data_IF_609946720798
#
_entry.id   IF_609946720798
#
_cell.length_a   1.000
_cell.length_b   1.000
_cell.length_c   1.000
_cell.angle_alpha   90.00
_cell.angle_beta   90.00
_cell.angle_gamma   90.00
#
_symmetry.space_group_name_H-M   'P 1'
#
loop_
_entity.id
_entity.type
_entity.pdbx_description
1 polymer ?
#
# COMPACT_ATOMS: atom_id res chain seq x y z
N UNK A 1 9.88 -7.37 4.95
CA UNK A 1 9.73 -6.72 3.95
C UNK A 1 8.93 -5.75 4.03
N UNK A 2 8.81 -4.48 3.30
CA UNK A 2 8.19 -3.66 3.30
C UNK A 2 6.54 -3.51 2.42
N UNK A 3 5.88 -3.58 2.40
CA UNK A 3 4.52 -3.84 1.68
C UNK A 3 3.62 -2.58 1.72
N UNK A 4 3.13 -2.27 0.70
CA UNK A 4 1.98 -1.13 0.43
C UNK A 4 0.88 -1.87 0.34
N UNK A 5 0.04 -1.68 0.75
CA UNK A 5 -1.90 -1.89 0.47
C UNK A 5 -2.58 -0.55 0.57
N UNK A 6 -2.79 -0.39 -1.04
CA UNK A 6 -3.76 0.32 -1.90
C UNK A 6 -5.32 -0.20 -1.85
N UNK A 7 -5.65 0.39 -0.93
CA UNK A 7 -7.52 0.25 -0.62
C UNK A 7 -7.94 1.42 -0.43
N UNK A 8 -9.62 1.67 -0.80
CA UNK A 8 -9.99 2.81 0.34
C UNK A 8 -11.11 2.13 0.66
N UNK A 9 -11.57 1.01 0.82
CA UNK A 9 -12.40 0.59 1.59
C UNK A 9 -11.82 0.07 3.01
N UNK A 10 -12.36 0.17 3.86
CA UNK A 10 -11.63 0.02 5.32
C UNK A 10 -11.47 -1.46 5.60
N UNK A 11 -12.59 -1.99 5.31
CA UNK A 11 -12.79 -3.40 5.91
C UNK A 11 -11.62 -4.16 4.80
N UNK A 12 -11.76 -4.37 3.78
CA UNK A 12 -10.62 -4.93 2.82
C UNK A 12 -9.50 -4.52 3.11
N UNK A 13 -9.01 -3.32 3.33
CA UNK A 13 -7.74 -2.88 3.95
C UNK A 13 -7.35 -3.66 5.36
N UNK A 14 -8.08 -3.35 6.29
CA UNK A 14 -7.73 -3.87 7.52
C UNK A 14 -7.80 -5.26 7.77
N UNK A 15 -8.25 -6.43 6.81
CA UNK A 15 -8.27 -7.53 6.81
C UNK A 15 -6.75 -7.95 5.75
N UNK A 16 -6.58 -7.02 4.97
CA UNK A 16 -5.40 -7.40 4.21
C UNK A 16 -4.05 -7.15 5.31
N UNK A 17 -4.20 -6.18 5.93
CA UNK A 17 -3.26 -5.89 6.92
C UNK A 17 -2.77 -6.96 7.93
N UNK A 18 -4.22 -7.47 8.41
CA UNK A 18 -3.72 -8.52 9.25
C UNK A 18 -3.30 -9.92 8.52
N UNK A 19 -3.39 -10.00 7.21
CA UNK A 19 -2.61 -11.07 6.84
C UNK A 19 -1.46 -10.97 6.08
N UNK A 20 -1.05 -9.79 6.18
CA UNK A 20 0.41 -9.20 5.27
C UNK A 20 1.30 -8.97 6.74
N UNK A 21 0.57 -8.54 7.97
CA UNK A 21 1.26 -8.21 9.06
C UNK A 21 2.33 -9.29 9.93
N UNK A 22 2.42 -10.04 9.33
CA UNK A 22 3.14 -11.55 10.24
C UNK A 22 4.53 -11.78 8.91
N UNK A 23 3.71 -11.23 7.59
CA UNK A 23 5.37 -11.01 6.60
C UNK A 23 6.17 -9.44 6.39
N UNK A 24 5.49 -8.84 6.99
CA UNK A 24 6.39 -7.54 6.67
C UNK A 24 5.66 -6.20 7.21
N UNK A 25 6.41 -4.73 6.99
CA UNK A 25 5.58 -4.04 7.57
C UNK A 25 4.87 -3.17 6.42
N UNK A 26 3.41 -3.17 6.97
CA UNK A 26 2.70 -3.01 6.19
C UNK A 26 2.14 -1.48 6.23
N UNK A 27 2.61 -0.69 5.17
CA UNK A 27 2.32 1.02 4.64
C UNK A 27 0.93 0.99 3.84
N UNK A 28 -0.18 1.93 4.01
CA UNK A 28 -1.64 2.37 3.10
C UNK A 28 -1.27 3.29 2.71
N UNK A 29 -2.41 3.64 1.58
CA UNK A 29 -2.63 4.41 0.57
C UNK A 29 -4.23 4.26 -0.10
N UNK A 30 -5.07 5.40 0.34
CA UNK A 30 -6.58 4.80 0.10
C UNK A 30 -6.41 5.51 -1.11
N UNK A 31 -5.54 6.16 -2.52
CA UNK A 31 -6.02 6.06 -3.90
C UNK A 31 -4.69 6.35 -4.61
N UNK A 32 -5.00 6.57 -5.60
CA UNK A 32 -4.18 6.37 -6.42
C UNK A 32 -2.65 7.27 -6.27
N UNK A 33 -2.86 8.77 -5.92
CA UNK A 33 -2.29 9.39 -5.58
C UNK A 33 -1.63 9.29 -4.46
N UNK A 34 -2.29 8.88 -3.62
CA UNK A 34 -1.03 8.65 -2.18
C UNK A 34 -0.35 7.43 -2.58
N UNK A 35 -0.53 6.43 -3.57
CA UNK A 35 0.22 4.79 -3.61
C UNK A 35 1.10 5.42 -4.58
N UNK A 36 1.31 6.17 -5.22
CA UNK A 36 1.93 6.63 -6.39
C UNK A 36 3.16 7.72 -5.70
N UNK A 37 2.85 8.86 -4.73
CA UNK A 37 3.69 9.18 -4.12
C UNK A 37 4.67 8.58 -2.76
N UNK A 38 3.88 7.70 -2.32
CA UNK A 38 4.60 6.74 -1.21
C UNK A 38 5.74 6.09 -2.02
N UNK A 39 5.34 5.53 -3.26
CA UNK A 39 6.45 4.83 -3.89
C UNK A 39 7.41 5.59 -4.40
N UNK A 40 7.34 6.47 -4.75
CA UNK A 40 8.60 7.66 -4.92
C UNK A 40 9.07 8.55 -4.12
N UNK A 41 8.66 8.34 -3.01
CA UNK A 41 9.36 8.69 -1.89
C UNK A 41 9.88 7.37 -1.41
N UNK A 42 9.56 6.12 -1.49
CA UNK A 42 10.35 4.75 -1.02
C UNK A 42 11.42 4.86 -1.81
N UNK A 43 11.32 5.32 -2.93
CA UNK A 43 12.55 5.08 -4.05
C UNK A 43 13.46 5.76 -4.26
N UNK A 44 13.23 7.12 -3.85
CA UNK A 44 14.17 8.62 -3.49
C UNK A 44 14.78 8.28 -2.12
N UNK A 45 14.46 7.45 -0.65
CA UNK A 45 15.15 7.34 0.01
C UNK A 45 15.68 5.72 -0.66
N UNK A 46 16.01 4.76 -1.27
CA UNK A 46 16.39 3.54 -1.69
C UNK A 46 15.84 2.44 -0.97
N UNK A 47 14.54 2.56 -0.31
CA UNK A 47 13.96 1.64 0.32
C UNK A 47 12.70 1.35 -0.26
N UNK A 48 12.86 0.91 -1.69
CA UNK A 48 11.42 0.20 -2.15
C UNK A 48 10.58 -0.49 -1.55
N UNK A 49 9.18 -0.76 -2.04
CA UNK A 49 8.36 -1.74 -1.56
C UNK A 49 8.85 -2.71 -2.05
N UNK A 50 8.07 -4.16 -1.52
CA UNK A 50 8.95 -5.29 -2.13
C UNK A 50 7.43 -6.16 -2.52
N UNK A 51 6.02 -5.33 -1.76
CA UNK A 51 5.01 -6.01 -2.27
C UNK A 51 4.39 -4.82 -2.80
N UNK A 52 3.56 -4.50 -3.35
CA UNK A 52 1.92 -3.53 -3.55
C UNK A 52 0.90 -4.30 -3.94
N UNK A 53 0.09 -4.50 -2.95
CA UNK A 53 -1.55 -5.06 -3.45
C UNK A 53 -2.53 -3.91 -3.72
N UNK A 54 -2.24 -3.61 -5.14
CA UNK A 54 -3.28 -2.87 -5.35
C UNK A 54 -4.84 -2.84 -5.59
N UNK A 55 -5.60 -2.18 -5.47
CA UNK A 55 -6.94 -2.26 -5.86
C UNK A 55 -7.34 -1.48 -7.37
N UNK A 56 -8.00 -2.14 -7.88
CA UNK A 56 -7.98 -1.71 -9.32
C UNK A 56 -9.23 -0.79 -9.39
N UNK A 57 -10.17 -0.59 -8.42
CA UNK A 57 -12.04 -0.04 -8.76
C UNK A 57 -11.86 0.83 -7.44
N UNK A 58 -10.82 2.02 -7.52
CA UNK A 58 -10.63 3.03 -6.66
C UNK A 58 -11.32 4.62 -7.14
N UNK A 59 -12.04 5.09 -6.00
CA UNK A 59 -12.06 6.48 -6.43
C UNK A 59 -10.79 7.45 -6.59
N UNK A 60 -11.16 8.32 -7.53
CA UNK A 60 -9.55 9.01 -7.64
C UNK A 60 -8.56 8.52 -8.09
N UNK A 61 -7.77 8.91 -9.02
CA UNK A 61 -6.59 8.28 -9.85
C UNK A 61 -5.41 9.60 -8.88
#
# INVERSE_FOLDING_TARGET
MRILIVEDDFTSRRLLQKILAPYGECEIAINGKEAVSAVELAWGEDAPYHLICLDIMMPEM
#
